data_IF_607231282436
#
_entry.id   IF_607231282436
#
_cell.length_a   1.000
_cell.length_b   1.000
_cell.length_c   1.000
_cell.angle_alpha   90.00
_cell.angle_beta   90.00
_cell.angle_gamma   90.00
#
_symmetry.space_group_name_H-M   'P 1'
#
loop_
_entity.id
_entity.type
_entity.pdbx_description
1 polymer ?
#
# COMPACT_ATOMS: atom_id res chain seq x y z
N UNK A 1 29.16 -20.81 -10.36
CA UNK A 1 27.31 -20.50 -10.45
C UNK A 1 26.87 -19.69 -9.48
N UNK A 2 26.41 -18.41 -10.10
CA UNK A 2 25.87 -17.48 -9.54
C UNK A 2 24.38 -17.64 -9.37
N UNK A 3 23.57 -17.73 -8.36
CA UNK A 3 22.28 -17.77 -7.91
C UNK A 3 21.63 -16.39 -8.13
N UNK A 4 21.09 -16.41 -9.11
CA UNK A 4 20.61 -14.81 -9.53
C UNK A 4 19.35 -15.20 -9.12
N UNK A 5 19.01 -14.94 -7.51
CA UNK A 5 18.12 -14.97 -6.80
C UNK A 5 16.77 -13.50 -7.16
N UNK A 6 16.49 -13.24 -8.49
CA UNK A 6 15.27 -12.06 -8.93
C UNK A 6 14.00 -12.81 -8.66
N UNK A 7 13.59 -12.62 -7.68
CA UNK A 7 11.93 -12.86 -6.82
C UNK A 7 11.12 -12.42 -8.80
N UNK A 8 10.62 -13.98 -8.83
CA UNK A 8 10.04 -13.97 -10.23
C UNK A 8 8.87 -12.55 -10.13
N UNK A 9 8.56 -12.31 -11.16
CA UNK A 9 7.81 -10.90 -11.48
C UNK A 9 6.47 -11.50 -11.53
N UNK A 10 6.01 -10.51 -10.50
CA UNK A 10 4.27 -11.26 -9.88
C UNK A 10 3.51 -10.91 -11.29
N UNK A 11 2.95 -11.83 -11.03
CA UNK A 11 1.97 -11.88 -12.01
C UNK A 11 0.43 -12.30 -11.64
N UNK A 12 -0.20 -11.04 -11.89
CA UNK A 12 -1.33 -11.18 -12.15
C UNK A 12 -2.43 -10.98 -13.17
N UNK A 13 -2.53 -11.78 -13.91
CA UNK A 13 -3.21 -12.13 -15.45
C UNK A 13 -4.52 -12.18 -15.80
N UNK A 14 -4.79 -12.34 -14.28
CA UNK A 14 -6.48 -12.79 -14.31
C UNK A 14 -7.42 -11.36 -14.99
N UNK A 15 -6.67 -10.45 -13.46
CA UNK A 15 -7.52 -8.97 -13.63
C UNK A 15 -7.37 -8.37 -15.09
N UNK A 16 -5.91 -8.39 -15.79
CA UNK A 16 -5.65 -7.91 -16.68
C UNK A 16 -6.52 -8.57 -17.84
N UNK A 17 -6.61 -9.76 -17.94
CA UNK A 17 -7.40 -10.59 -19.14
C UNK A 17 -9.18 -10.23 -19.05
N UNK A 18 -9.48 -9.74 -17.74
CA UNK A 18 -10.92 -9.47 -17.59
C UNK A 18 -11.25 -7.89 -18.23
N UNK A 19 -9.70 -7.19 -17.91
CA UNK A 19 -9.89 -5.89 -18.34
C UNK A 19 -9.87 -5.33 -19.28
N UNK A 20 -8.64 -6.49 -20.39
CA UNK A 20 -8.81 -6.52 -21.65
C UNK A 20 -9.96 -6.68 -22.64
N UNK A 21 -10.74 -7.72 -22.18
CA UNK A 21 -11.65 -8.12 -22.86
C UNK A 21 -12.91 -7.53 -22.51
N UNK A 22 -13.02 -6.38 -21.76
CA UNK A 22 -13.81 -5.20 -21.40
C UNK A 22 -13.63 -4.29 -22.05
N UNK A 23 -12.31 -3.60 -22.40
CA UNK A 23 -12.00 -2.62 -23.38
C UNK A 23 -12.17 -2.88 -24.86
N UNK A 24 -11.67 -4.63 -24.97
CA UNK A 24 -11.66 -4.67 -26.82
C UNK A 24 -13.89 -4.69 -27.20
N UNK A 25 -13.87 -5.48 -25.94
CA UNK A 25 -15.65 -5.49 -26.05
C UNK A 25 -16.36 -3.90 -26.33
N UNK A 26 -15.75 -2.99 -25.69
CA UNK A 26 -15.82 -1.43 -25.49
C UNK A 26 -15.65 -0.71 -26.66
N UNK A 27 -14.29 -0.86 -27.44
CA UNK A 27 -13.52 -0.88 -28.62
C UNK A 27 -14.30 -1.10 -29.86
N UNK A 28 -15.22 -2.63 -29.81
CA UNK A 28 -16.54 -3.20 -30.55
C UNK A 28 -17.48 -2.74 -30.49
N UNK A 29 -18.18 -2.39 -29.31
CA UNK A 29 -19.22 -1.40 -29.31
C UNK A 29 -19.51 0.40 -30.19
N UNK A 30 -18.15 0.65 -29.81
CA UNK A 30 -18.20 2.32 -30.42
C UNK A 30 -17.43 1.57 -32.07
N UNK A 31 -17.18 0.93 -32.57
CA UNK A 31 -17.57 0.56 -33.38
C UNK A 31 -15.59 0.75 -34.61
N UNK A 32 -14.59 1.38 -33.05
CA UNK A 32 -13.58 1.43 -33.37
C UNK A 32 -12.50 -0.07 -33.91
N UNK A 33 -11.32 0.57 -34.58
CA UNK A 33 -10.48 -0.17 -34.91
C UNK A 33 -9.50 -0.32 -34.37
N UNK A 34 -8.32 -0.90 -33.82
CA UNK A 34 -7.27 -0.75 -33.16
C UNK A 34 -6.34 0.08 -33.67
N UNK A 35 -6.22 0.55 -34.98
CA UNK A 35 -5.88 1.76 -35.49
C UNK A 35 -6.46 3.00 -35.05
N UNK A 36 -7.73 3.07 -35.05
CA UNK A 36 -8.28 3.86 -34.40
C UNK A 36 -7.86 4.18 -33.21
N UNK A 37 -7.88 3.35 -32.00
CA UNK A 37 -7.14 3.58 -30.84
C UNK A 37 -5.64 3.76 -30.82
N UNK A 38 -4.88 3.19 -31.29
CA UNK A 38 -3.53 4.25 -31.83
C UNK A 38 -3.68 5.33 -31.82
N UNK A 39 -4.43 5.70 -32.55
CA UNK A 39 -4.16 7.45 -33.09
C UNK A 39 -5.10 8.51 -31.92
N UNK A 40 -5.44 7.90 -31.06
CA UNK A 40 -6.63 8.22 -29.76
C UNK A 40 -5.22 7.91 -28.59
N UNK A 41 -4.39 7.04 -28.82
CA UNK A 41 -3.74 6.93 -27.21
C UNK A 41 -2.17 6.65 -27.66
N UNK A 42 -1.47 7.06 -29.01
CA UNK A 42 -0.32 7.04 -29.15
C UNK A 42 0.14 5.30 -28.66
N UNK A 43 -0.84 4.85 -28.38
CA UNK A 43 -0.56 3.03 -28.44
C UNK A 43 -0.25 2.35 -29.65
N UNK A 44 0.64 1.47 -29.79
CA UNK A 44 1.18 1.10 -30.70
C UNK A 44 0.05 0.18 -31.33
N UNK A 45 -0.24 -0.48 -32.71
CA UNK A 45 -1.55 -1.61 -32.53
C UNK A 45 -1.38 -3.14 -31.91
N UNK A 46 0.15 -3.15 -32.06
CA UNK A 46 0.31 -4.86 -31.22
C UNK A 46 0.26 -4.27 -30.19
N UNK A 47 0.65 -3.58 -29.19
CA UNK A 47 0.94 -3.06 -27.98
C UNK A 47 -1.18 -3.09 -27.37
N UNK A 48 -1.47 -2.46 -27.94
CA UNK A 48 -3.38 -2.37 -27.89
C UNK A 48 -3.56 -4.22 -28.30
N UNK A 49 -3.43 -4.92 -28.92
CA UNK A 49 -3.58 -6.04 -29.20
C UNK A 49 -3.62 -7.28 -27.93
N UNK A 50 -2.15 -6.95 -27.65
CA UNK A 50 -1.77 -7.41 -26.43
C UNK A 50 -2.08 -7.17 -25.19
N UNK A 51 -2.83 -5.89 -25.02
CA UNK A 51 -3.67 -5.37 -23.71
C UNK A 51 -5.00 -5.79 -23.66
N UNK A 52 -5.71 -6.45 -24.91
CA UNK A 52 -7.02 -6.94 -24.92
C UNK A 52 -7.06 -8.24 -24.91
N UNK A 53 -5.78 -9.23 -24.91
CA UNK A 53 -5.29 -10.16 -24.30
C UNK A 53 -4.85 -10.29 -23.09
N UNK A 54 -4.75 -9.42 -21.94
CA UNK A 54 -4.42 -8.87 -20.80
C UNK A 54 -2.95 -9.53 -20.61
N UNK A 55 -2.18 -9.55 -21.81
CA UNK A 55 -0.56 -9.76 -21.32
C UNK A 55 0.13 -8.70 -21.49
N UNK A 56 -0.40 -7.22 -21.39
CA UNK A 56 0.33 -6.35 -21.58
C UNK A 56 0.82 -5.89 -19.70
N UNK A 57 1.55 -5.72 -19.11
CA UNK A 57 1.55 -5.53 -17.32
C UNK A 57 1.95 -3.88 -17.39
N UNK A 58 2.07 -3.17 -18.48
CA UNK A 58 1.75 -1.80 -17.88
C UNK A 58 0.63 -1.06 -17.48
N UNK A 59 0.28 -0.56 -16.47
CA UNK A 59 -1.25 -0.12 -16.54
C UNK A 59 -1.73 1.29 -17.28
N UNK A 60 -0.31 2.06 -17.41
CA UNK A 60 -0.87 3.31 -17.77
C UNK A 60 -1.71 3.11 -18.87
N UNK A 61 -1.07 2.28 -19.96
CA UNK A 61 -1.51 1.84 -21.20
C UNK A 61 -3.03 1.42 -21.23
N UNK A 62 -3.47 0.62 -20.21
CA UNK A 62 -4.99 0.64 -19.57
C UNK A 62 -5.88 1.81 -19.46
N UNK A 63 -4.60 2.48 -18.58
CA UNK A 63 -5.93 3.69 -18.23
C UNK A 63 -6.10 4.86 -19.56
N UNK A 64 -4.70 4.75 -20.08
CA UNK A 64 -5.03 5.49 -21.78
C UNK A 64 -5.94 4.64 -22.56
N UNK A 65 -5.89 3.44 -22.80
CA UNK A 65 -6.97 3.22 -24.06
C UNK A 65 -8.64 3.35 -22.97
N UNK A 66 -8.85 2.91 -21.69
CA UNK A 66 -9.75 2.77 -21.08
C UNK A 66 -10.78 4.24 -21.23
N UNK A 67 -9.62 5.51 -21.17
CA UNK A 67 -10.29 6.76 -21.25
C UNK A 67 -10.75 7.20 -23.17
N UNK A 68 -9.85 6.62 -23.77
CA UNK A 68 -10.23 6.82 -25.29
C UNK A 68 -11.62 5.92 -25.68
N UNK A 69 -12.06 4.65 -24.89
CA UNK A 69 -13.20 4.30 -25.08
C UNK A 69 -14.38 4.58 -23.68
N UNK A 70 -14.25 5.74 -23.20
CA UNK A 70 -15.06 6.09 -22.44
C UNK A 70 -15.03 4.81 -21.20
N UNK A 71 -14.47 4.22 -20.68
CA UNK A 71 -14.76 3.19 -19.85
C UNK A 71 -14.15 3.00 -18.54
N UNK A 72 -15.17 3.59 -17.42
CA UNK A 72 -15.02 3.37 -16.25
C UNK A 72 -14.30 1.97 -15.54
N UNK A 73 -12.51 1.89 -15.26
CA UNK A 73 -12.08 0.89 -14.53
C UNK A 73 -12.62 0.43 -13.68
N UNK A 74 -12.70 -0.91 -13.92
CA UNK A 74 -13.33 -1.63 -13.04
C UNK A 74 -12.36 -1.97 -12.03
N UNK A 75 -12.93 -2.22 -10.81
CA UNK A 75 -12.47 -2.78 -9.27
C UNK A 75 -12.30 -4.48 -9.71
N UNK A 76 -10.92 -5.19 -8.44
CA UNK A 76 -11.01 -6.49 -8.22
C UNK A 76 -12.31 -6.87 -8.08
N UNK A 77 -13.19 -5.86 -7.38
CA UNK A 77 -14.47 -6.72 -6.83
C UNK A 77 -15.65 -6.86 -8.11
N UNK A 78 -15.53 -5.86 -9.03
CA UNK A 78 -16.15 -5.82 -9.96
C UNK A 78 -15.53 -7.08 -10.96
N UNK A 79 -14.62 -7.16 -11.23
CA UNK A 79 -14.57 -8.60 -11.62
C UNK A 79 -14.48 -9.81 -10.98
N UNK A 80 -15.23 -9.79 -9.71
CA UNK A 80 -15.13 -11.22 -8.63
C UNK A 80 -13.62 -11.41 -8.69
N UNK A 81 -12.78 -11.26 -8.57
CA UNK A 81 -11.30 -11.01 -7.89
C UNK A 81 -11.46 -11.34 -6.73
N UNK A 82 -11.18 -12.27 -6.00
CA UNK A 82 -10.74 -12.77 -4.77
C UNK A 82 -9.70 -11.27 -3.90
N UNK A 83 -10.15 -10.99 -2.93
CA UNK A 83 -9.20 -9.95 -2.53
C UNK A 83 -8.92 -10.84 -1.21
N UNK A 84 -7.73 -11.63 -1.26
CA UNK A 84 -6.75 -11.96 -0.37
C UNK A 84 -5.47 -11.85 -0.72
N UNK A 85 -4.33 -11.52 0.04
CA UNK A 85 -2.97 -11.40 -0.28
C UNK A 85 -2.40 -12.80 -0.81
N UNK A 86 -1.31 -13.09 -1.05
CA UNK A 86 -0.68 -14.02 -2.33
C UNK A 86 0.01 -14.86 -0.61
N UNK A 87 0.69 -14.04 0.25
CA UNK A 87 0.84 -14.55 1.93
C UNK A 87 0.02 -14.22 2.81
N UNK A 88 0.18 -14.88 3.58
CA UNK A 88 0.03 -14.11 5.12
C UNK A 88 0.89 -13.60 5.78
N UNK A 89 0.32 -13.24 6.75
CA UNK A 89 1.71 -12.62 7.97
C UNK A 89 1.92 -13.42 8.72
N UNK A 90 3.32 -13.50 9.35
CA UNK A 90 3.80 -14.85 10.16
C UNK A 90 3.36 -13.83 11.37
N UNK A 91 3.04 -14.94 12.87
CA UNK A 91 2.51 -14.51 14.14
C UNK A 91 3.26 -13.63 14.40
N UNK A 92 4.87 -12.96 14.18
CA UNK A 92 5.48 -12.23 15.05
C UNK A 92 5.03 -10.61 14.53
N UNK A 93 4.71 -10.69 13.15
CA UNK A 93 4.14 -9.36 12.31
C UNK A 93 2.59 -8.95 12.72
N UNK A 94 2.01 -10.31 12.77
CA UNK A 94 0.31 -9.86 13.56
C UNK A 94 0.83 -9.27 14.72
N UNK A 95 1.49 -9.77 16.29
CA UNK A 95 1.63 -8.80 16.86
C UNK A 95 2.26 -7.45 17.32
N UNK A 96 3.27 -7.47 15.90
CA UNK A 96 3.81 -6.19 16.09
C UNK A 96 2.85 -4.96 15.34
N UNK A 97 2.26 -5.85 14.61
CA UNK A 97 0.62 -4.85 14.11
C UNK A 97 -0.58 -4.65 15.05
N UNK A 98 -0.58 -5.93 16.12
CA UNK A 98 -1.28 -5.04 17.66
C UNK A 98 -0.69 -4.15 18.11
N UNK A 99 0.42 -4.19 18.35
CA UNK A 99 1.33 -3.09 18.86
C UNK A 99 1.28 -1.85 18.43
N UNK A 100 1.07 -1.85 17.20
CA UNK A 100 1.45 -0.36 16.33
C UNK A 100 0.35 0.17 16.59
N UNK A 101 -0.98 -0.48 16.80
CA UNK A 101 -2.59 -0.05 16.34
C UNK A 101 -3.08 0.71 17.46
N UNK A 102 -2.79 -0.02 18.69
CA UNK A 102 -2.53 0.27 19.88
C UNK A 102 -1.77 1.78 20.18
N UNK A 103 -0.48 1.52 20.24
CA UNK A 103 0.48 3.12 20.00
C UNK A 103 -0.60 4.26 19.24
N UNK A 104 -1.27 3.28 17.53
CA UNK A 104 -1.88 5.04 16.58
C UNK A 104 -3.01 5.17 17.28
N UNK A 105 -3.78 4.25 18.11
CA UNK A 105 -5.08 4.64 18.86
C UNK A 105 -4.83 5.91 19.60
N UNK A 106 -4.16 5.16 20.61
CA UNK A 106 -4.05 5.96 22.29
C UNK A 106 -2.92 6.86 22.42
N UNK A 107 -2.06 7.02 21.67
CA UNK A 107 -1.01 7.79 21.80
C UNK A 107 -0.95 8.53 20.69
N UNK A 108 -0.53 8.47 19.32
CA UNK A 108 -0.31 9.25 18.35
C UNK A 108 -2.11 9.85 17.81
N UNK A 109 -3.09 9.17 18.13
CA UNK A 109 -4.38 9.81 17.47
C UNK A 109 -4.64 10.93 18.89
N UNK A 110 -4.50 10.68 20.01
CA UNK A 110 -4.50 11.90 21.05
C UNK A 110 -3.82 12.60 21.04
N UNK A 111 -4.17 13.84 22.17
CA UNK A 111 -3.56 14.61 23.10
C UNK A 111 -2.22 14.32 23.79
N UNK A 112 -2.05 12.99 23.61
CA UNK A 112 -0.90 12.74 24.12
C UNK A 112 0.89 12.97 24.16
N UNK A 113 1.07 13.11 22.71
CA UNK A 113 2.31 13.81 22.44
C UNK A 113 2.26 15.04 21.81
N UNK A 114 1.65 16.12 22.73
CA UNK A 114 1.35 17.71 22.67
C UNK A 114 2.76 18.25 23.08
N UNK A 115 3.52 17.37 24.38
CA UNK A 115 4.26 18.05 25.11
C UNK A 115 5.31 17.44 24.85
N UNK A 116 5.71 16.27 23.58
CA UNK A 116 6.56 15.61 23.80
C UNK A 116 6.88 14.69 24.95
N UNK A 117 7.34 13.54 24.33
CA UNK A 117 6.73 11.87 25.10
C UNK A 117 8.02 11.25 24.53
N UNK A 118 9.12 10.50 25.70
CA UNK A 118 9.65 9.73 25.84
C UNK A 118 8.97 8.12 25.47
N UNK A 119 10.11 7.23 25.13
CA UNK A 119 9.05 6.04 25.01
C UNK A 119 9.25 5.41 26.27
N UNK A 120 10.13 5.95 27.46
CA UNK A 120 9.52 5.13 28.93
C UNK A 120 8.20 5.94 29.28
N UNK A 121 7.59 7.27 28.83
CA UNK A 121 6.38 7.76 29.05
C UNK A 121 5.01 7.46 28.37
N UNK A 122 5.57 6.96 27.13
CA UNK A 122 4.60 6.44 26.08
C UNK A 122 4.61 4.73 26.78
N UNK A 123 5.60 3.84 27.51
CA UNK A 123 5.27 3.17 27.76
C UNK A 123 4.88 2.51 28.72
N UNK A 124 4.61 3.90 30.16
CA UNK A 124 4.43 3.84 31.24
C UNK A 124 2.55 4.24 30.83
N UNK A 125 2.31 5.03 29.85
CA UNK A 125 0.79 5.07 29.47
C UNK A 125 -0.14 4.05 29.01
N UNK A 126 0.84 3.40 28.33
CA UNK A 126 0.40 2.04 27.48
C UNK A 126 0.00 1.24 28.50
N UNK A 127 1.08 0.87 29.61
CA UNK A 127 0.90 0.18 30.43
C UNK A 127 -0.32 0.08 31.31
N UNK A 128 -0.53 1.74 31.96
CA UNK A 128 -1.52 2.26 32.60
C UNK A 128 -3.07 2.10 32.08
N UNK A 129 -3.19 2.10 30.80
CA UNK A 129 -4.43 2.25 29.89
C UNK A 129 -4.47 0.13 29.87
N UNK A 130 -3.79 -0.29 30.62
CA UNK A 130 -3.84 -2.31 30.42
C UNK A 130 -4.07 -2.38 29.00
N UNK A 131 -3.20 -1.55 27.99
CA UNK A 131 -3.25 -2.12 26.38
C UNK A 131 -1.78 -2.75 26.40
N UNK A 132 -0.81 -2.82 27.00
CA UNK A 132 0.43 -4.04 27.03
C UNK A 132 0.63 -4.17 28.23
N UNK A 133 1.17 -5.44 27.98
CA UNK A 133 1.59 -6.62 30.03
C UNK A 133 2.97 -5.37 30.05
N UNK A 134 2.78 -5.37 31.16
CA UNK A 134 4.35 -4.93 31.96
C UNK A 134 5.85 -4.91 31.74
N UNK A 135 5.89 -6.32 31.18
CA UNK A 135 7.06 -6.65 30.52
C UNK A 135 7.02 -6.42 29.17
N UNK A 136 6.73 -5.80 28.39
CA UNK A 136 6.17 -5.01 27.11
C UNK A 136 8.04 -4.07 27.11
N UNK A 137 9.22 -4.81 26.17
CA UNK A 137 10.13 -4.37 25.65
C UNK A 137 10.37 -2.65 25.07
N UNK A 138 10.45 -1.91 25.97
CA UNK A 138 11.32 -0.25 25.59
C UNK A 138 11.76 -0.30 24.00
N UNK A 139 12.40 -1.10 23.60
CA UNK A 139 13.02 -1.55 22.61
C UNK A 139 11.76 -1.76 21.01
N UNK A 140 10.58 -2.56 21.58
CA UNK A 140 9.32 -2.64 20.86
C UNK A 140 8.64 -1.39 20.44
N UNK A 141 8.48 -0.87 21.51
CA UNK A 141 7.60 0.26 21.34
C UNK A 141 9.17 1.56 20.65
N UNK A 142 10.35 1.31 20.86
CA UNK A 142 11.08 2.35 20.10
C UNK A 142 10.95 2.10 18.34
N UNK A 143 10.64 0.63 18.31
CA UNK A 143 10.83 0.01 16.80
C UNK A 143 9.53 0.90 16.37
N UNK A 144 8.51 0.67 16.99
CA UNK A 144 7.27 0.95 16.30
C UNK A 144 7.03 2.60 16.05
N UNK A 145 7.40 3.00 17.07
CA UNK A 145 7.63 4.66 17.04
C UNK A 145 8.66 5.46 15.69
N UNK A 146 9.64 4.81 15.64
CA UNK A 146 10.79 5.25 14.94
C UNK A 146 10.21 4.68 13.36
N UNK A 147 9.24 3.55 13.22
CA UNK A 147 8.43 3.31 11.77
C UNK A 147 7.54 4.34 11.59
N UNK A 148 6.71 4.95 12.65
CA UNK A 148 5.57 6.18 12.45
C UNK A 148 6.23 7.41 12.48
N UNK A 149 7.40 7.37 12.44
CA UNK A 149 8.68 8.44 11.94
C UNK A 149 8.93 8.65 11.11
N UNK A 150 8.99 7.51 10.21
CA UNK A 150 9.71 7.36 8.92
C UNK A 150 8.16 7.46 8.26
N UNK A 151 7.32 7.00 8.52
CA UNK A 151 5.78 7.24 8.18
C UNK A 151 5.01 8.74 8.07
N UNK A 152 5.74 9.95 8.61
CA UNK A 152 5.27 10.86 8.65
C UNK A 152 4.13 11.15 9.37
N UNK A 153 4.22 10.00 10.63
CA UNK A 153 2.79 10.20 11.41
C UNK A 153 2.98 10.92 13.05
N UNK A 154 4.62 10.58 13.08
CA UNK A 154 5.30 11.60 13.97
C UNK A 154 6.65 12.26 14.11
N UNK A 155 6.81 13.08 15.11
CA UNK A 155 8.15 14.18 14.55
C UNK A 155 9.19 13.58 15.61
N UNK A 156 10.04 13.51 15.93
CA UNK A 156 10.89 13.00 16.96
C UNK A 156 12.28 14.32 17.16
N UNK A 157 12.31 15.33 18.80
CA UNK A 157 13.22 15.69 18.61
C UNK A 157 14.54 15.07 19.42
N UNK A 158 15.84 15.18 18.94
CA UNK A 158 16.76 14.98 20.00
C UNK A 158 17.29 15.83 20.68
N UNK A 159 16.73 16.03 21.86
CA UNK A 159 16.97 16.51 23.49
C UNK A 159 17.46 15.73 24.39
N UNK A 160 18.59 16.41 24.87
CA UNK A 160 19.36 15.89 26.38
C UNK A 160 19.25 14.38 26.70
N UNK A 161 20.58 14.02 26.18
CA UNK A 161 21.19 12.63 26.89
C UNK A 161 20.82 11.61 25.93
N UNK A 162 20.73 11.12 24.58
CA UNK A 162 20.30 10.37 23.58
C UNK A 162 19.12 9.70 23.27
N UNK A 163 18.28 10.38 24.07
CA UNK A 163 16.63 10.00 24.46
C UNK A 163 16.24 10.85 23.27
N UNK A 164 15.08 10.28 21.93
CA UNK A 164 14.42 10.45 21.11
C UNK A 164 13.05 11.08 22.33
N UNK A 165 12.31 12.50 21.74
CA UNK A 165 10.93 12.86 21.90
C UNK A 165 10.27 12.80 21.06
N UNK A 166 9.23 11.87 21.17
CA UNK A 166 8.15 12.27 20.00
C UNK A 166 7.11 13.25 19.99
N UNK A 167 6.70 13.63 19.45
CA UNK A 167 5.91 15.53 19.44
C UNK A 167 5.13 15.13 17.91
N UNK A 168 3.79 15.86 18.11
CA UNK A 168 2.75 15.43 16.98
C UNK A 168 3.92 16.21 15.80
N UNK A 169 3.11 15.40 14.83
CA UNK A 169 4.19 16.10 13.06
C UNK A 169 3.30 17.22 13.13
N UNK A 170 4.91 18.49 12.79
CA UNK A 170 4.60 19.75 12.68
C UNK A 170 3.91 20.11 11.09
N UNK A 171 2.91 20.52 10.95
CA UNK A 171 1.59 20.37 9.66
C UNK A 171 2.89 21.70 9.24
#
# INVERSE_FOLDING_TARGET
MSSNNRKDRLVSPAYREKLGKSLLNKRIELNYTRKDISILTSITENTINSIEKGITTNIDYYVEYAKAVQYPLETLLDFKIPLKPLNELPKDRIESLKLTSKIREHIVNTNFLNKGKTVAEIKEELVRLKLVPKDITSVAIAGVMRNLKNDELVSSEETTGRKAIYIKPKN
#
